data_IF_956199388357
#
_entry.id   IF_956199388357
#
_cell.length_a   1.000
_cell.length_b   1.000
_cell.length_c   1.000
_cell.angle_alpha   90.00
_cell.angle_beta   90.00
_cell.angle_gamma   90.00
#
_symmetry.space_group_name_H-M   'P 1'
#
loop_
_entity.id
_entity.type
_entity.pdbx_description
1 polymer ?
#
# COMPACT_ATOMS: atom_id res chain seq x y z
N UNK A 1 -25.73 55.40 -28.49
CA UNK A 1 -25.15 54.96 -27.34
C UNK A 1 -26.15 53.76 -27.08
N UNK A 2 -25.80 52.31 -27.23
CA UNK A 2 -26.73 51.34 -26.81
C UNK A 2 -25.44 50.25 -25.65
N UNK A 3 -26.01 50.54 -24.64
CA UNK A 3 -25.46 49.30 -23.42
C UNK A 3 -25.90 48.14 -24.06
N UNK A 4 -25.42 46.85 -24.25
CA UNK A 4 -26.16 46.07 -23.83
C UNK A 4 -25.24 45.00 -22.75
N UNK A 5 -25.75 44.60 -21.76
CA UNK A 5 -24.86 43.39 -20.88
C UNK A 5 -25.26 42.32 -21.00
N UNK A 6 -24.06 41.47 -21.42
CA UNK A 6 -24.65 39.93 -21.22
C UNK A 6 -23.62 39.29 -20.08
N UNK A 7 -24.69 38.82 -19.19
CA UNK A 7 -24.88 37.85 -17.94
C UNK A 7 -23.90 36.87 -18.50
N UNK A 8 -22.96 36.59 -18.06
CA UNK A 8 -22.07 35.27 -18.04
C UNK A 8 -22.54 34.08 -16.80
N UNK A 9 -23.02 33.26 -17.17
CA UNK A 9 -23.42 32.05 -16.45
C UNK A 9 -22.15 31.39 -16.24
N UNK A 10 -21.52 31.36 -14.96
CA UNK A 10 -20.07 30.51 -14.38
C UNK A 10 -20.83 28.96 -14.35
N UNK A 11 -20.88 28.10 -15.09
CA UNK A 11 -21.18 26.99 -14.87
C UNK A 11 -19.86 26.23 -13.84
N UNK A 12 -19.97 25.63 -12.71
CA UNK A 12 -19.24 25.21 -12.15
C UNK A 12 -19.28 23.45 -12.35
N UNK A 13 -18.42 23.23 -13.39
CA UNK A 13 -18.26 21.43 -13.78
C UNK A 13 -17.20 21.06 -12.84
N UNK A 14 -18.11 20.17 -11.49
CA UNK A 14 -17.70 19.46 -10.77
C UNK A 14 -16.91 18.02 -11.95
N UNK A 15 -15.89 18.65 -12.16
CA UNK A 15 -15.28 17.26 -12.96
C UNK A 15 -14.38 16.52 -11.95
N UNK A 16 -15.02 15.41 -11.46
CA UNK A 16 -14.28 14.32 -11.14
C UNK A 16 -13.18 14.22 -11.74
N UNK A 17 -12.23 14.42 -11.23
CA UNK A 17 -10.91 14.84 -12.18
C UNK A 17 -10.25 12.98 -11.64
N UNK A 18 -10.71 11.71 -12.39
CA UNK A 18 -10.12 10.62 -11.87
C UNK A 18 -8.56 10.48 -12.08
N UNK A 19 -7.85 10.51 -10.69
CA UNK A 19 -6.84 10.40 -10.51
C UNK A 19 -5.90 9.47 -11.07
N UNK A 20 -5.10 9.98 -12.33
CA UNK A 20 -3.96 9.20 -13.21
C UNK A 20 -3.06 8.43 -12.04
N UNK A 21 -3.21 7.55 -11.52
CA UNK A 21 -1.32 6.92 -11.22
C UNK A 21 -0.73 7.61 -12.03
N UNK A 22 0.86 7.99 -11.32
CA UNK A 22 1.75 7.77 -12.13
C UNK A 22 2.32 7.01 -12.67
N UNK A 23 2.16 6.66 -14.26
CA UNK A 23 2.97 5.32 -14.44
C UNK A 23 3.91 5.64 -15.23
N UNK A 24 5.46 5.62 -13.99
CA UNK A 24 6.40 5.52 -14.19
C UNK A 24 6.61 3.99 -15.27
N UNK A 25 7.45 4.06 -17.01
CA UNK A 25 7.49 2.85 -17.55
C UNK A 25 6.82 1.18 -17.26
N UNK A 26 5.25 1.15 -16.91
CA UNK A 26 4.78 0.16 -17.22
C UNK A 26 4.66 -0.04 -15.54
N UNK A 27 5.20 0.83 -14.53
CA UNK A 27 4.81 0.42 -13.03
C UNK A 27 3.65 0.88 -12.99
N UNK A 28 2.57 0.73 -12.00
CA UNK A 28 1.74 1.01 -11.50
C UNK A 28 1.91 0.91 -9.88
N UNK A 29 1.81 2.62 -9.19
CA UNK A 29 1.72 2.43 -7.89
C UNK A 29 0.46 2.24 -7.41
N UNK A 30 0.51 1.46 -6.10
CA UNK A 30 -0.55 0.42 -5.14
C UNK A 30 -0.82 1.55 -4.22
N UNK A 31 -0.20 2.74 -3.79
CA UNK A 31 -0.11 4.00 -2.56
C UNK A 31 -0.15 4.98 -3.35
N UNK A 32 -1.04 6.10 -3.05
CA UNK A 32 -1.50 7.15 -3.34
C UNK A 32 -0.11 8.19 -2.97
N UNK A 33 1.16 7.92 -1.51
CA UNK A 33 1.24 8.74 -1.06
C UNK A 33 0.94 9.38 0.72
N UNK A 34 -0.50 9.20 0.19
CA UNK A 34 -1.29 9.75 1.36
C UNK A 34 -2.38 9.37 2.52
N UNK A 35 -3.18 8.26 1.35
CA UNK A 35 -4.05 7.54 2.47
C UNK A 35 -3.45 6.07 2.17
N UNK A 36 -4.51 5.39 2.97
CA UNK A 36 -4.63 3.44 2.90
C UNK A 36 -5.69 3.73 1.72
N UNK A 37 -6.25 4.15 1.18
CA UNK A 37 -7.38 3.96 0.30
C UNK A 37 -7.45 2.90 -0.80
N UNK A 38 -7.79 1.69 -0.94
CA UNK A 38 -6.80 0.61 -1.50
C UNK A 38 -6.30 -0.39 -1.11
N UNK A 39 -6.21 0.00 0.60
CA UNK A 39 -5.67 -1.32 1.09
C UNK A 39 -6.54 -1.13 2.56
N UNK A 40 -6.96 -2.41 2.53
CA UNK A 40 -7.37 -3.14 4.11
C UNK A 40 -6.82 -3.53 4.68
N UNK A 41 -6.66 -3.34 6.42
CA UNK A 41 -6.46 -3.53 7.50
C UNK A 41 -7.28 -4.86 8.10
N UNK A 42 -6.60 -5.73 8.67
CA UNK A 42 -6.64 -6.45 9.71
C UNK A 42 -6.88 -6.23 11.47
N UNK A 43 -6.88 -7.32 11.96
CA UNK A 43 -6.90 -6.68 13.30
C UNK A 43 -5.81 -6.25 13.40
N UNK A 44 -5.41 -5.08 14.82
CA UNK A 44 -4.76 -3.80 15.24
C UNK A 44 -4.13 -3.03 13.89
N UNK A 45 -5.84 -2.43 13.06
CA UNK A 45 -5.59 -1.75 12.51
C UNK A 45 -5.00 -0.44 12.84
N UNK A 46 -4.85 0.09 13.86
CA UNK A 46 -3.79 1.39 14.92
C UNK A 46 -2.83 1.24 14.65
N UNK A 47 -2.16 0.24 14.33
CA UNK A 47 -0.62 -0.15 13.84
C UNK A 47 -0.43 0.62 12.44
N UNK A 48 -0.94 0.58 11.68
CA UNK A 48 -0.95 1.59 10.21
C UNK A 48 -1.27 3.04 10.34
N UNK A 49 -0.38 3.70 10.06
CA UNK A 49 -0.57 5.00 9.72
C UNK A 49 0.26 5.71 8.22
N UNK A 50 -0.21 6.97 7.79
CA UNK A 50 0.17 7.67 6.83
C UNK A 50 1.27 8.44 7.04
N UNK A 51 2.54 9.05 7.00
CA UNK A 51 3.26 10.03 7.29
C UNK A 51 4.33 10.08 6.49
N UNK A 52 4.73 11.38 5.68
CA UNK A 52 5.46 12.07 5.26
C UNK A 52 5.80 11.30 3.45
N UNK A 53 4.83 10.82 3.72
CA UNK A 53 4.55 10.00 1.97
C UNK A 53 4.87 8.61 2.10
N UNK A 54 4.63 8.41 3.52
CA UNK A 54 5.01 6.41 3.65
C UNK A 54 3.66 5.82 4.45
N UNK A 55 3.35 4.81 4.10
CA UNK A 55 3.05 3.86 5.60
C UNK A 55 3.70 3.37 6.18
N UNK A 56 3.49 3.98 7.65
CA UNK A 56 4.05 3.82 8.84
C UNK A 56 3.48 2.31 9.55
N UNK A 57 4.49 1.42 10.23
CA UNK A 57 3.83 0.62 10.82
C UNK A 57 4.41 0.35 12.03
N UNK A 58 3.89 0.36 13.22
CA UNK A 58 4.15 0.69 14.45
C UNK A 58 2.97 -0.20 15.53
N UNK A 59 3.33 -0.80 16.85
CA UNK A 59 2.57 -1.62 17.27
C UNK A 59 2.43 -2.76 17.34
N UNK A 60 1.30 -3.87 17.61
CA UNK A 60 1.18 -4.77 17.80
C UNK A 60 1.03 -5.89 15.86
N UNK A 61 1.60 -6.95 16.17
CA UNK A 61 1.10 -7.44 14.93
C UNK A 61 0.51 -7.55 14.50
N UNK A 62 -0.10 -6.70 13.01
CA UNK A 62 -1.28 -6.72 12.53
C UNK A 62 -1.05 -6.74 10.54
N UNK A 63 -1.47 -7.51 9.59
CA UNK A 63 -1.54 -7.04 8.29
C UNK A 63 -1.87 -6.12 7.78
N UNK A 64 -1.84 -5.47 6.94
CA UNK A 64 -2.28 -4.66 5.57
C UNK A 64 -2.25 -5.21 4.22
N UNK A 65 -3.18 -5.16 3.40
CA UNK A 65 -3.66 -5.79 2.55
C UNK A 65 -4.25 -5.20 1.49
N UNK A 66 -3.21 -5.10 0.08
CA UNK A 66 -3.84 -4.38 -0.68
C UNK A 66 -5.60 -5.21 -1.38
N UNK A 67 -6.21 -4.05 -1.71
CA UNK A 67 -7.59 -4.28 -2.49
C UNK A 67 -8.31 -3.11 -3.02
N UNK A 68 -6.77 -2.87 -3.54
CA UNK A 68 -7.41 -1.32 -4.35
C UNK A 68 -7.60 -1.53 -6.12
N UNK A 69 -8.19 -0.69 -7.24
CA UNK A 69 -8.22 -0.88 -8.07
C UNK A 69 -7.67 -1.78 -9.16
N UNK A 70 -6.35 -1.38 -8.78
CA UNK A 70 -5.02 -2.27 -10.06
C UNK A 70 -5.06 -3.65 -9.66
N UNK A 71 -5.45 -4.00 -10.90
CA UNK A 71 -5.61 -5.49 -11.07
C UNK A 71 -6.50 -6.12 -10.58
N UNK A 72 -7.49 -5.24 -10.25
CA UNK A 72 -8.81 -5.89 -9.38
C UNK A 72 -7.95 -6.72 -7.96
N UNK A 73 -7.11 -6.39 -7.40
CA UNK A 73 -6.42 -6.76 -6.23
C UNK A 73 -5.76 -8.61 -6.40
N UNK A 74 -5.81 -8.73 -7.63
CA UNK A 74 -5.35 -10.11 -8.19
C UNK A 74 -4.05 -10.43 -9.18
N UNK A 75 -3.31 -10.56 -8.17
CA UNK A 75 -2.14 -11.09 -9.06
C UNK A 75 -1.41 -11.95 -8.96
N UNK A 76 -1.13 -12.90 -10.61
CA UNK A 76 -0.54 -13.99 -10.59
C UNK A 76 1.01 -13.91 -10.72
N UNK A 77 1.17 -13.32 -12.16
CA UNK A 77 2.62 -12.97 -12.61
C UNK A 77 3.13 -11.40 -12.63
N UNK A 78 3.97 -10.97 -11.79
CA UNK A 78 3.94 -9.85 -11.50
C UNK A 78 5.74 -9.38 -11.09
N UNK A 79 5.90 -8.00 -11.44
CA UNK A 79 6.79 -7.51 -10.12
C UNK A 79 6.63 -6.24 -9.46
N UNK A 80 7.44 -6.71 -7.65
CA UNK A 80 6.92 -5.66 -7.25
C UNK A 80 8.28 -4.82 -6.46
N UNK A 81 8.10 -3.86 -6.47
CA UNK A 81 9.26 -2.25 -5.66
C UNK A 81 8.56 -2.15 -4.84
N UNK A 82 9.18 -2.11 -3.50
CA UNK A 82 8.91 -0.76 -2.67
C UNK A 82 10.49 -0.48 -2.04
N UNK A 83 10.58 0.53 -1.66
CA UNK A 83 11.84 1.44 -0.32
C UNK A 83 11.27 1.00 0.87
N UNK A 84 12.17 0.41 1.44
CA UNK A 84 11.89 0.06 2.87
C UNK A 84 12.46 0.17 3.94
N UNK A 85 12.50 1.17 4.74
CA UNK A 85 13.26 1.44 6.36
C UNK A 85 12.67 0.88 7.08
N UNK A 86 13.79 0.43 8.09
CA UNK A 86 13.35 -0.19 9.47
C UNK A 86 13.88 0.58 10.34
N UNK A 87 13.77 0.80 11.54
CA UNK A 87 14.52 1.12 12.80
C UNK A 87 15.04 0.00 13.55
N UNK A 88 16.06 0.01 13.99
CA UNK A 88 16.56 -0.69 15.22
C UNK A 88 15.41 -1.31 15.95
N UNK A 89 15.79 -2.85 15.89
CA UNK A 89 15.00 -3.98 16.67
C UNK A 89 13.56 -4.12 15.51
N UNK A 90 13.22 -3.64 14.56
CA UNK A 90 11.95 -3.36 13.97
C UNK A 90 11.96 -5.31 13.25
N UNK A 91 11.09 -5.78 13.17
CA UNK A 91 10.64 -6.85 12.21
C UNK A 91 9.43 -7.13 11.71
N UNK A 92 9.45 -7.34 10.21
CA UNK A 92 8.12 -7.50 9.49
C UNK A 92 8.42 -8.12 8.48
N UNK A 93 7.55 -8.16 7.23
CA UNK A 93 7.48 -8.90 6.07
C UNK A 93 6.81 -8.36 5.00
N UNK A 94 7.13 -8.31 3.51
CA UNK A 94 6.29 -7.84 2.44
C UNK A 94 5.47 -9.32 2.38
N UNK A 95 4.40 -9.64 2.04
CA UNK A 95 3.69 -10.82 1.67
C UNK A 95 3.03 -10.73 0.02
N UNK A 96 2.96 -11.80 -0.32
CA UNK A 96 2.46 -12.06 -1.40
C UNK A 96 1.36 -13.53 -1.86
N UNK A 97 1.02 -13.57 -2.86
CA UNK A 97 -0.27 -14.44 -2.59
C UNK A 97 -0.96 -15.00 -2.38
N UNK A 98 -1.38 -14.11 -1.43
CA UNK A 98 -1.89 -14.30 0.28
C UNK A 98 -3.39 -14.00 -0.15
N UNK A 99 -4.61 -14.72 0.51
CA UNK A 99 -5.79 -14.14 0.95
C UNK A 99 -5.89 -13.43 2.24
N UNK A 100 -7.48 -12.27 2.00
CA UNK A 100 -7.69 -11.59 3.43
C UNK A 100 -7.73 -12.80 4.76
N UNK A 101 -7.27 -12.28 5.48
CA UNK A 101 -7.16 -12.71 7.05
C UNK A 101 -7.00 -11.88 8.31
N UNK A 102 -8.23 -11.93 9.16
CA UNK A 102 -8.50 -11.07 9.98
C UNK A 102 -7.71 -10.75 10.97
N UNK A 103 -6.78 -11.81 11.68
CA UNK A 103 -5.78 -11.79 12.51
C UNK A 103 -4.96 -12.76 12.56
N UNK A 104 -3.76 -12.82 13.20
CA UNK A 104 -2.98 -14.37 13.21
C UNK A 104 -2.00 -14.38 11.83
N UNK A 105 -0.88 -14.73 11.91
CA UNK A 105 -0.15 -15.42 10.54
C UNK A 105 -0.62 -15.41 9.10
N UNK A 106 -0.49 -14.89 8.27
CA UNK A 106 -0.83 -15.63 6.71
C UNK A 106 -0.81 -16.93 6.75
N UNK A 107 -2.00 -17.13 6.27
CA UNK A 107 -2.02 -18.92 6.58
C UNK A 107 -2.00 -19.30 4.96
N UNK A 108 -2.06 -18.18 4.02
CA UNK A 108 -1.71 -18.25 2.42
C UNK A 108 -0.45 -17.22 1.96
N UNK A 109 0.03 -17.72 0.95
CA UNK A 109 1.00 -17.18 0.26
C UNK A 109 2.71 -17.02 0.75
N UNK A 110 2.86 -16.27 0.70
CA UNK A 110 5.15 -16.49 1.23
C UNK A 110 5.19 -15.05 1.31
N UNK A 111 6.47 -15.38 2.59
CA UNK A 111 6.83 -13.93 3.41
C UNK A 111 8.23 -13.55 2.62
N UNK A 112 8.76 -12.02 2.02
CA UNK A 112 9.80 -11.78 2.11
C UNK A 112 10.24 -10.85 3.18
N UNK A 113 11.26 -11.86 3.96
CA UNK A 113 11.68 -11.14 5.13
C UNK A 113 12.21 -9.34 5.47
N UNK A 114 11.49 -9.17 6.26
CA UNK A 114 12.33 -7.31 6.48
C UNK A 114 12.56 -7.19 7.73
N UNK A 115 14.56 -7.61 8.07
CA UNK A 115 14.72 -7.40 9.63
C UNK A 115 16.03 -7.59 9.55
N UNK A 116 16.72 -6.32 9.56
CA UNK A 116 18.00 -6.26 9.60
C UNK A 116 18.83 -6.40 10.97
N UNK A 117 17.84 -6.19 12.63
CA UNK A 117 18.33 -6.24 13.62
C UNK A 117 18.04 -6.93 14.81
N UNK A 118 16.59 -7.33 13.87
CA UNK A 118 15.77 -8.13 15.23
C UNK A 118 16.33 -9.30 15.86
N UNK A 119 15.64 -9.98 16.99
CA UNK A 119 16.62 -11.04 17.38
C UNK A 119 16.03 -12.56 16.50
N UNK A 120 15.01 -12.34 15.69
CA UNK A 120 14.81 -13.01 14.60
C UNK A 120 16.10 -13.36 13.55
N UNK A 121 16.28 -14.40 13.12
CA UNK A 121 17.57 -15.08 12.97
C UNK A 121 17.45 -14.82 11.11
N UNK A 122 16.10 -14.52 10.75
CA UNK A 122 15.84 -14.67 9.17
C UNK A 122 15.92 -13.21 8.97
N UNK A 123 16.64 -12.80 8.05
CA UNK A 123 17.65 -11.35 7.26
C UNK A 123 16.74 -10.69 6.29
N UNK A 124 16.52 -9.78 5.95
CA UNK A 124 15.56 -9.08 4.94
C UNK A 124 16.05 -9.62 3.92
N UNK A 125 15.23 -10.30 2.57
CA UNK A 125 15.37 -10.65 1.26
C UNK A 125 15.38 -12.17 1.46
N UNK A 126 15.16 -13.08 2.72
CA UNK A 126 15.13 -14.52 3.02
C UNK A 126 13.54 -14.71 2.41
N UNK A 127 12.91 -16.07 2.29
CA UNK A 127 11.89 -16.26 2.83
C UNK A 127 11.58 -16.82 3.72
N UNK A 128 10.58 -16.72 4.13
CA UNK A 128 10.31 -17.29 5.17
C UNK A 128 9.93 -18.39 5.63
N UNK A 129 9.93 -19.33 6.61
CA UNK A 129 9.30 -20.36 6.60
C UNK A 129 9.47 -21.16 5.56
N UNK A 130 10.19 -21.50 4.44
CA UNK A 130 10.96 -22.01 3.60
C UNK A 130 12.13 -22.43 3.56
N UNK A 131 12.62 -24.24 3.21
CA UNK A 131 13.88 -24.48 3.52
C UNK A 131 14.38 -24.39 1.99
N UNK A 132 15.28 -23.25 1.80
CA UNK A 132 16.14 -23.51 0.38
C UNK A 132 17.39 -23.75 0.22
#
# INVERSE_FOLDING_TARGET
MQKQMFLAAIGVFFGCTAIKPVVDEGWMSLFDGKSLDGWRVGANAQSFTVKDGAIVVNGNVAHLFYDGPVQQHSFKNFEFKADVMTLPGSNSGIYFHTVFQESSWPQKGYEVQVNNSHTDWRRTGSLYGIMD
#
